data_IF_695609311870
#
_entry.id   IF_695609311870
#
_cell.length_a   1.000
_cell.length_b   1.000
_cell.length_c   1.000
_cell.angle_alpha   90.00
_cell.angle_beta   90.00
_cell.angle_gamma   90.00
#
_symmetry.space_group_name_H-M   'P 1'
#
loop_
_entity.id
_entity.type
_entity.pdbx_description
1 polymer ?
#
# COMPACT_ATOMS: atom_id res chain seq x y z
N UNK A 1 19.16 -58.66 16.70
CA UNK A 1 18.71 -58.10 14.96
C UNK A 1 19.32 -59.52 14.27
N UNK A 2 18.43 -59.13 13.04
CA UNK A 2 18.25 -60.61 11.98
C UNK A 2 19.76 -59.97 10.88
N UNK A 3 20.54 -60.65 11.01
CA UNK A 3 21.50 -60.58 9.73
C UNK A 3 21.52 -61.44 8.57
N UNK A 4 20.81 -60.15 7.53
CA UNK A 4 20.88 -60.88 6.59
C UNK A 4 21.96 -61.63 5.71
N UNK A 5 22.26 -62.54 5.30
CA UNK A 5 23.06 -64.14 4.78
C UNK A 5 23.03 -64.46 3.97
N UNK A 6 23.78 -64.28 2.21
CA UNK A 6 23.87 -64.86 1.76
C UNK A 6 25.30 -66.09 0.78
N UNK A 7 24.67 -67.15 0.48
CA UNK A 7 25.64 -68.08 0.86
C UNK A 7 26.70 -68.06 -0.67
N UNK A 8 27.67 -67.93 -1.00
CA UNK A 8 28.60 -67.70 -1.78
C UNK A 8 28.80 -68.93 -2.72
N UNK A 9 28.61 -68.87 -3.68
CA UNK A 9 28.14 -70.26 -4.76
C UNK A 9 29.53 -71.19 -4.97
N UNK A 10 30.32 -70.13 -4.92
CA UNK A 10 32.25 -70.78 -4.90
C UNK A 10 32.83 -71.40 -4.07
N UNK A 11 32.58 -70.87 -2.86
CA UNK A 11 33.42 -71.07 -1.88
C UNK A 11 32.12 -71.90 -0.46
N UNK A 12 30.77 -71.88 -0.64
CA UNK A 12 29.90 -72.11 0.01
C UNK A 12 29.47 -71.52 1.26
N UNK A 13 30.45 -70.72 1.98
CA UNK A 13 30.88 -70.03 3.17
C UNK A 13 29.14 -69.09 3.23
N UNK A 14 28.79 -68.37 4.28
CA UNK A 14 27.40 -67.73 4.73
C UNK A 14 28.54 -66.07 4.67
N UNK A 15 27.89 -65.55 3.88
CA UNK A 15 28.46 -63.72 3.95
C UNK A 15 27.32 -63.41 4.63
N UNK A 16 28.00 -61.82 5.17
CA UNK A 16 26.68 -61.19 5.92
C UNK A 16 26.30 -60.20 4.66
N UNK A 17 25.05 -59.54 4.00
CA UNK A 17 24.90 -59.15 3.39
C UNK A 17 24.57 -57.48 3.99
N UNK A 18 25.87 -56.49 3.90
CA UNK A 18 25.64 -55.54 4.32
C UNK A 18 24.31 -54.73 3.45
N UNK A 19 23.19 -54.21 4.27
CA UNK A 19 22.36 -53.82 3.27
C UNK A 19 22.86 -52.12 3.17
N UNK A 20 22.98 -52.00 2.10
CA UNK A 20 23.37 -50.88 1.52
C UNK A 20 21.67 -49.86 1.48
N UNK A 21 21.75 -49.32 2.36
CA UNK A 21 20.47 -48.37 2.27
C UNK A 21 20.75 -47.14 1.47
N UNK A 22 19.93 -47.13 0.23
CA UNK A 22 19.48 -46.24 -0.89
C UNK A 22 19.49 -44.98 -0.19
N UNK A 23 19.83 -43.94 -1.05
CA UNK A 23 19.98 -42.46 -1.00
C UNK A 23 18.41 -42.42 -0.83
N UNK A 24 17.61 -41.80 0.02
CA UNK A 24 16.53 -40.92 -0.48
C UNK A 24 16.51 -40.76 -1.78
N UNK A 25 15.26 -41.11 -2.12
CA UNK A 25 14.97 -40.28 -3.66
C UNK A 25 14.83 -38.74 -3.83
N UNK A 26 15.04 -37.80 -4.96
CA UNK A 26 14.94 -36.54 -4.39
C UNK A 26 13.69 -36.12 -4.11
N UNK A 27 13.59 -35.57 -3.63
CA UNK A 27 12.13 -34.58 -2.72
C UNK A 27 10.87 -34.60 -4.02
N UNK A 28 9.85 -35.09 -3.74
CA UNK A 28 8.71 -34.74 -5.31
C UNK A 28 8.98 -33.45 -5.29
N UNK A 29 8.36 -32.96 -6.60
CA UNK A 29 7.76 -31.58 -7.47
C UNK A 29 7.14 -31.09 -6.09
N UNK A 30 7.23 -29.71 -5.98
CA UNK A 30 6.27 -28.87 -5.26
C UNK A 30 4.91 -28.90 -5.76
N UNK A 31 4.17 -28.70 -4.91
CA UNK A 31 2.67 -29.04 -5.24
C UNK A 31 1.80 -27.91 -6.44
N UNK A 32 1.09 -27.96 -6.86
CA UNK A 32 0.51 -27.03 -7.88
C UNK A 32 0.24 -25.70 -6.93
N UNK A 33 0.21 -25.38 -6.05
CA UNK A 33 -0.29 -24.23 -5.41
C UNK A 33 1.04 -24.42 -3.86
N UNK A 34 2.19 -24.75 -3.67
CA UNK A 34 3.16 -24.54 -2.89
C UNK A 34 4.32 -23.66 -3.44
N UNK A 35 4.09 -22.70 -1.84
CA UNK A 35 5.43 -22.06 -1.96
C UNK A 35 6.23 -22.43 -1.21
N UNK A 36 7.44 -21.98 -1.62
CA UNK A 36 8.08 -22.76 -0.33
C UNK A 36 8.97 -21.83 -0.66
N UNK A 37 10.71 -21.81 -0.16
CA UNK A 37 11.56 -21.01 0.14
C UNK A 37 12.84 -20.51 -0.86
N UNK A 38 11.80 -22.02 -2.14
CA UNK A 38 13.03 -22.17 -3.06
C UNK A 38 12.21 -20.96 -4.39
N UNK A 39 10.85 -20.95 -4.39
CA UNK A 39 9.84 -20.69 -4.70
C UNK A 39 10.38 -19.04 -5.30
N UNK A 40 10.98 -19.09 -6.57
CA UNK A 40 11.23 -17.10 -7.37
C UNK A 40 10.46 -16.95 -7.63
N UNK A 41 9.89 -15.71 -7.14
CA UNK A 41 8.60 -14.49 -7.47
C UNK A 41 9.71 -13.62 -8.16
N UNK A 42 9.12 -13.13 -9.38
CA UNK A 42 9.96 -11.62 -9.96
C UNK A 42 8.52 -10.51 -9.26
N UNK A 43 7.89 -11.30 -8.44
CA UNK A 43 6.93 -10.32 -7.85
C UNK A 43 7.01 -9.19 -6.49
N UNK A 44 7.42 -8.18 -6.37
CA UNK A 44 7.09 -7.14 -5.20
C UNK A 44 6.44 -6.62 -5.08
N UNK A 45 5.90 -6.81 -3.42
CA UNK A 45 4.61 -6.01 -2.99
C UNK A 45 3.83 -7.58 -2.49
N UNK A 46 2.95 -7.25 -2.07
CA UNK A 46 1.71 -7.76 -1.49
C UNK A 46 1.34 -8.56 -2.46
N UNK A 47 1.09 -10.10 -2.36
CA UNK A 47 0.55 -11.18 -3.34
C UNK A 47 -0.93 -11.78 -2.96
N UNK A 48 -1.70 -12.10 -3.79
CA UNK A 48 -2.85 -12.71 -3.90
C UNK A 48 -3.28 -13.68 -4.83
N UNK A 49 -3.46 -14.65 -4.26
CA UNK A 49 -4.25 -15.68 -5.40
C UNK A 49 -5.67 -15.58 -5.98
N UNK A 50 -5.75 -16.08 -7.29
CA UNK A 50 -6.67 -15.92 -8.25
C UNK A 50 -7.41 -17.29 -8.18
N UNK A 51 -7.43 -18.26 -7.62
CA UNK A 51 -7.23 -19.48 -7.70
C UNK A 51 -6.76 -20.32 -8.48
N UNK A 52 -5.51 -19.93 -9.46
CA UNK A 52 -4.70 -20.75 -10.27
C UNK A 52 -3.37 -20.28 -9.81
N UNK A 53 -3.51 -18.84 -10.13
CA UNK A 53 -2.09 -18.16 -10.20
C UNK A 53 -1.81 -17.71 -9.04
N UNK A 54 -0.14 -16.95 -8.43
CA UNK A 54 -0.04 -15.74 -7.51
C UNK A 54 0.07 -14.48 -8.70
N UNK A 55 -0.50 -13.77 -7.79
CA UNK A 55 -0.11 -12.21 -8.51
C UNK A 55 -0.34 -11.15 -7.92
N UNK A 56 0.27 -9.85 -8.11
CA UNK A 56 0.39 -9.14 -7.11
C UNK A 56 -1.20 -8.27 -7.04
N UNK A 57 -1.20 -8.17 -5.30
CA UNK A 57 -2.61 -7.51 -4.79
C UNK A 57 -2.38 -5.83 -5.41
N UNK A 58 -3.06 -5.30 -5.68
CA UNK A 58 -3.88 -3.74 -5.89
C UNK A 58 -4.35 -2.91 -4.89
N UNK A 59 -3.57 -1.79 -5.01
CA UNK A 59 -4.15 -1.12 -4.18
C UNK A 59 -5.39 -0.45 -4.18
N UNK A 60 -6.57 -0.37 -2.97
CA UNK A 60 -7.96 0.09 -3.25
C UNK A 60 -8.95 -0.60 -3.75
N UNK A 61 -8.47 -2.13 -4.77
CA UNK A 61 -8.75 -3.06 -4.85
C UNK A 61 -9.22 -4.72 -3.84
N UNK A 62 -7.71 -4.77 -3.53
CA UNK A 62 -7.58 -5.95 -2.55
C UNK A 62 -6.95 -5.59 -1.18
N UNK A 63 -6.58 -4.26 -1.23
CA UNK A 63 -6.38 -3.88 0.13
C UNK A 63 -6.70 -2.49 0.23
N UNK A 64 -6.10 -1.48 1.49
CA UNK A 64 -6.55 -0.30 1.49
C UNK A 64 -5.63 0.53 0.53
N UNK A 65 -5.53 1.32 0.15
CA UNK A 65 -4.81 2.21 -0.75
C UNK A 65 -4.05 2.71 0.21
N UNK A 66 -2.70 3.03 0.69
CA UNK A 66 -1.86 3.89 1.80
C UNK A 66 -2.82 5.45 1.98
N UNK A 67 -2.79 5.86 2.75
CA UNK A 67 -3.15 7.03 3.48
C UNK A 67 -1.74 8.08 2.93
N UNK A 68 -2.05 9.15 2.07
CA UNK A 68 -1.24 9.88 1.52
C UNK A 68 -1.48 11.26 2.35
N UNK A 69 -0.70 11.99 3.34
CA UNK A 69 -0.23 13.10 4.58
C UNK A 69 0.58 14.03 3.58
N UNK A 70 -0.02 15.31 3.59
CA UNK A 70 0.11 16.11 3.20
C UNK A 70 -0.18 17.83 3.92
N UNK A 71 0.20 19.04 3.15
CA UNK A 71 0.00 19.89 3.90
C UNK A 71 -0.12 21.16 2.46
N UNK A 72 -1.12 22.11 2.42
CA UNK A 72 -1.51 22.97 1.49
C UNK A 72 -1.35 24.44 2.09
N UNK A 73 -0.89 25.48 1.42
CA UNK A 73 -0.79 26.71 2.47
C UNK A 73 -2.21 27.68 1.51
N UNK A 74 -2.90 28.14 1.99
CA UNK A 74 -3.90 29.51 1.48
C UNK A 74 -2.85 30.81 1.57
N UNK A 75 -2.37 30.82 0.89
CA UNK A 75 -1.64 32.41 0.84
C UNK A 75 -2.47 33.74 0.56
N UNK A 76 -2.73 34.32 2.14
CA UNK A 76 -2.85 35.77 1.86
C UNK A 76 -3.21 36.76 0.99
N UNK A 77 -2.37 36.17 -0.11
CA UNK A 77 -2.45 37.71 -1.08
C UNK A 77 -3.42 36.77 -2.56
N UNK A 78 -3.32 35.43 -2.35
CA UNK A 78 -3.59 34.54 -3.42
C UNK A 78 -5.77 34.38 -3.40
N UNK A 79 -6.38 35.06 -2.73
CA UNK A 79 -7.29 35.41 -2.85
C UNK A 79 -8.12 36.08 -3.54
N UNK A 80 -9.28 35.36 -4.40
CA UNK A 80 -9.91 35.89 -5.60
C UNK A 80 -11.51 36.26 -4.39
N UNK A 81 -11.81 37.76 -4.86
CA UNK A 81 -12.55 38.40 -3.78
C UNK A 81 -13.80 38.34 -5.09
N UNK A 82 -14.79 37.67 -4.96
CA UNK A 82 -16.27 37.73 -5.41
C UNK A 82 -17.61 38.45 -4.48
N UNK A 83 -18.27 38.97 -5.68
CA UNK A 83 -19.43 40.08 -4.36
C UNK A 83 -19.69 39.15 -3.07
N UNK A 84 -19.93 37.86 -2.72
CA UNK A 84 -20.30 37.00 -1.28
C UNK A 84 -19.30 36.04 -1.29
N UNK A 85 -17.98 36.09 -1.32
CA UNK A 85 -17.35 35.31 -1.10
C UNK A 85 -15.84 35.36 -1.32
N UNK A 86 -14.93 34.85 -0.99
CA UNK A 86 -13.64 34.74 -1.67
C UNK A 86 -13.25 33.24 -1.93
N UNK A 87 -12.15 33.04 -2.94
CA UNK A 87 -11.92 31.91 -3.27
C UNK A 87 -10.39 31.49 -3.42
N UNK A 88 -9.50 30.54 -3.15
CA UNK A 88 -8.41 30.14 -3.59
C UNK A 88 -8.60 28.85 -3.82
N UNK A 89 -7.54 28.55 -5.29
CA UNK A 89 -6.94 27.12 -5.67
C UNK A 89 -5.92 26.78 -5.12
N UNK A 90 -5.51 25.50 -4.34
CA UNK A 90 -4.03 25.07 -4.02
C UNK A 90 -3.72 23.90 -4.72
N UNK A 91 -2.63 23.61 -5.13
CA UNK A 91 -2.16 22.56 -5.86
C UNK A 91 -1.58 21.35 -4.86
N UNK A 92 -2.32 20.32 -4.94
CA UNK A 92 -1.89 19.04 -3.84
C UNK A 92 -2.01 17.79 -4.86
N UNK A 93 -0.68 17.81 -4.69
CA UNK A 93 -0.46 16.22 -5.74
C UNK A 93 -1.08 15.32 -4.92
N UNK A 94 -1.52 14.17 -5.74
CA UNK A 94 -2.36 12.94 -5.84
C UNK A 94 -3.63 13.15 -5.19
N UNK A 95 -4.09 14.17 -5.53
CA UNK A 95 -5.68 14.55 -4.98
C UNK A 95 -6.26 14.39 -6.60
N UNK A 96 -7.42 13.43 -6.39
CA UNK A 96 -8.50 13.37 -7.45
C UNK A 96 -9.90 13.47 -6.85
N UNK A 97 -10.46 12.92 -8.27
CA UNK A 97 -11.97 13.43 -8.08
C UNK A 97 -12.72 12.44 -7.34
N UNK A 98 -11.90 11.22 -7.70
CA UNK A 98 -13.16 10.07 -6.40
C UNK A 98 -12.34 9.61 -5.20
N UNK A 99 -10.99 10.47 -4.78
CA UNK A 99 -10.50 10.09 -3.85
C UNK A 99 -11.10 10.88 -2.70
N UNK A 100 -11.16 10.08 -1.32
CA UNK A 100 -11.97 11.06 0.06
C UNK A 100 -10.72 11.88 0.32
N UNK A 101 -11.23 12.99 0.75
CA UNK A 101 -9.81 14.02 1.17
C UNK A 101 -10.61 14.46 2.54
N UNK A 102 -9.79 14.21 3.57
CA UNK A 102 -9.87 14.91 4.87
C UNK A 102 -8.82 16.18 5.05
N UNK A 103 -9.79 17.36 5.46
CA UNK A 103 -8.98 18.32 5.58
C UNK A 103 -9.21 19.09 6.76
N UNK A 104 -7.97 19.70 7.52
CA UNK A 104 -8.07 20.42 8.76
C UNK A 104 -7.12 21.09 8.99
N UNK A 105 -7.24 22.58 9.13
CA UNK A 105 -6.51 23.58 10.01
C UNK A 105 -5.05 23.13 10.26
N UNK A 106 -4.02 23.53 10.49
CA UNK A 106 -3.18 23.59 10.83
C UNK A 106 -3.57 24.03 12.94
N UNK A 107 -2.94 23.54 13.31
CA UNK A 107 -3.14 24.29 14.65
C UNK A 107 -2.62 25.64 15.30
N UNK A 108 -1.86 26.03 14.53
CA UNK A 108 -1.41 27.62 14.37
C UNK A 108 -2.11 28.44 13.28
N UNK A 109 -3.16 28.13 12.25
CA UNK A 109 -3.86 28.44 11.38
C UNK A 109 -5.24 27.98 11.96
N UNK A 110 -5.40 27.60 13.12
CA UNK A 110 -7.25 27.35 13.52
C UNK A 110 -8.09 28.39 14.03
N UNK A 111 -7.41 29.61 14.75
CA UNK A 111 -8.11 30.56 14.79
C UNK A 111 -8.84 31.54 14.07
N UNK A 112 -7.52 32.04 12.85
CA UNK A 112 -7.90 32.51 11.75
C UNK A 112 -8.70 31.71 10.63
N UNK A 113 -8.70 30.15 10.55
CA UNK A 113 -9.25 29.49 9.75
C UNK A 113 -11.11 29.47 10.37
N UNK A 114 -11.31 29.51 11.11
CA UNK A 114 -12.46 29.56 12.20
C UNK A 114 -13.22 30.84 11.94
N UNK A 115 -12.72 31.79 12.26
CA UNK A 115 -12.96 33.32 11.86
C UNK A 115 -13.17 33.56 10.62
N UNK A 116 -12.33 33.40 9.66
CA UNK A 116 -13.26 33.49 8.27
C UNK A 116 -14.35 32.16 7.56
N UNK A 117 -14.56 31.12 8.49
CA UNK A 117 -15.35 30.59 7.75
C UNK A 117 -15.14 29.80 6.36
N UNK A 118 -13.49 29.68 6.66
CA UNK A 118 -13.07 28.80 5.34
C UNK A 118 -13.53 27.17 5.22
N UNK A 119 -13.61 26.94 3.94
CA UNK A 119 -14.18 25.37 3.83
C UNK A 119 -13.38 24.78 1.99
N UNK A 120 -13.07 23.84 1.96
CA UNK A 120 -13.08 23.22 0.95
C UNK A 120 -14.22 22.86 0.23
N UNK A 121 -14.44 24.18 -0.67
CA UNK A 121 -15.56 24.22 -1.78
C UNK A 121 -15.75 22.86 -2.82
N UNK A 122 -13.95 22.42 -3.41
CA UNK A 122 -14.44 21.93 -4.69
C UNK A 122 -13.06 20.99 -4.62
N UNK A 123 -13.38 19.47 -4.88
CA UNK A 123 -11.80 19.21 -5.26
C UNK A 123 -11.85 18.76 -7.06
N UNK A 124 -10.62 18.81 -7.17
CA UNK A 124 -10.25 18.41 -8.79
C UNK A 124 -8.62 17.81 -8.78
N UNK A 125 -8.62 17.42 -9.77
CA UNK A 125 -7.10 16.79 -10.19
C UNK A 125 -5.73 17.51 -9.89
N UNK A 126 -5.06 16.70 -8.79
CA UNK A 126 -4.37 17.97 -8.01
C UNK A 126 -4.52 19.14 -7.54
N UNK A 127 -5.67 19.58 -7.53
CA UNK A 127 -6.18 20.83 -6.45
C UNK A 127 -7.34 20.55 -5.98
N UNK A 128 -7.06 21.27 -4.86
CA UNK A 128 -8.31 22.14 -3.97
C UNK A 128 -8.75 23.36 -3.90
N UNK A 129 -9.87 23.64 -4.22
CA UNK A 129 -10.49 25.31 -4.11
C UNK A 129 -11.35 25.63 -2.64
N UNK A 130 -10.78 26.27 -1.63
CA UNK A 130 -11.24 26.92 -0.65
C UNK A 130 -12.24 27.89 -0.91
N UNK A 131 -12.93 27.98 -0.16
CA UNK A 131 -14.02 29.63 0.14
C UNK A 131 -14.50 29.88 1.24
N UNK A 132 -14.41 31.17 1.12
CA UNK A 132 -14.58 31.64 2.78
C UNK A 132 -16.05 31.94 2.47
N UNK A 133 -17.17 32.53 3.65
CA UNK A 133 -18.23 33.21 3.56
C UNK A 133 -18.16 34.82 4.16
N UNK A 134 -16.94 35.01 4.49
CA UNK A 134 -16.66 36.41 4.22
C UNK A 134 -15.49 37.14 3.46
N UNK A 135 -16.05 38.24 2.64
CA UNK A 135 -15.30 38.56 1.37
C UNK A 135 -13.94 39.46 1.90
N UNK A 136 -13.52 39.04 3.20
CA UNK A 136 -12.18 39.52 3.78
C UNK A 136 -11.39 38.76 3.48
N UNK A 137 -10.39 38.70 2.72
CA UNK A 137 -8.86 37.32 3.04
C UNK A 137 -8.46 36.78 4.58
N UNK A 138 -7.80 35.84 5.13
CA UNK A 138 -7.29 36.13 6.01
C UNK A 138 -5.93 37.07 5.99
N UNK A 139 -5.79 37.20 7.47
CA UNK A 139 -4.41 38.37 7.34
C UNK A 139 -3.12 37.59 7.57
N UNK A 140 -3.20 36.49 7.49
CA UNK A 140 -1.91 35.40 7.85
C UNK A 140 -2.15 34.47 6.86
N UNK A 141 -1.26 33.90 6.40
CA UNK A 141 -1.70 32.56 5.26
C UNK A 141 -1.42 31.54 6.14
N UNK A 142 -2.66 30.33 5.96
CA UNK A 142 -2.72 29.22 6.57
C UNK A 142 -2.51 28.25 6.05
N UNK A 143 -1.74 27.23 6.96
CA UNK A 143 -1.64 25.81 6.67
C UNK A 143 -2.71 25.07 6.78
N UNK A 144 -2.78 23.99 5.88
CA UNK A 144 -3.91 23.22 6.00
C UNK A 144 -3.41 21.99 5.88
N UNK A 145 -3.79 21.17 6.65
CA UNK A 145 -3.58 19.21 6.63
C UNK A 145 -4.60 18.37 5.75
N UNK A 146 -4.01 17.86 4.96
CA UNK A 146 -4.67 17.45 4.13
C UNK A 146 -4.18 15.73 4.12
N UNK A 147 -5.24 14.71 4.15
CA UNK A 147 -5.08 13.41 4.15
C UNK A 147 -5.96 13.01 2.92
N UNK A 148 -5.53 12.63 2.14
CA UNK A 148 -5.80 11.63 0.90
C UNK A 148 -5.57 10.25 1.47
N UNK A 149 -7.63 9.97 0.93
CA UNK A 149 -7.38 8.16 0.66
C UNK A 149 -7.65 7.93 -0.49
N UNK A 150 -7.01 6.68 -0.91
CA UNK A 150 -7.63 6.48 -2.45
C UNK A 150 -8.28 5.16 -2.42
#
# INVERSE_FOLDING_TARGET
>A
MAILKIKDPTTGEWQEVTVIQGKSGPQGPAGPNEITTETQTNLTGLLKGNGTNVQLAEAGTDYQAPIVETTATLVTTDWVVGDYSITQAVSVDGVRLNNKVIISPNINSMEEYLRTGIYCAKQSYNALTFQSTVTTPPTNDLTINVLIMG
#
